data_IF_148892761115
#
_entry.id   IF_148892761115
#
_cell.length_a   1.000
_cell.length_b   1.000
_cell.length_c   1.000
_cell.angle_alpha   90.00
_cell.angle_beta   90.00
_cell.angle_gamma   90.00
#
_symmetry.space_group_name_H-M   'P 1'
#
loop_
_entity.id
_entity.type
_entity.pdbx_description
1 polymer ?
#
# COMPACT_ATOMS: atom_id res chain seq x y z
N UNK A 1 -23.71 -13.17 -70.54
CA UNK A 1 -22.81 -12.88 -71.39
C UNK A 1 -21.65 -14.30 -71.30
N UNK A 2 -21.90 -14.69 -72.54
CA UNK A 2 -22.85 -15.28 -73.83
C UNK A 2 -22.27 -16.80 -73.90
N UNK A 3 -23.29 -17.34 -74.50
CA UNK A 3 -23.33 -19.19 -74.73
C UNK A 3 -22.80 -19.42 -75.96
N UNK A 4 -22.45 -20.89 -76.11
CA UNK A 4 -22.44 -21.90 -77.32
C UNK A 4 -22.31 -20.65 -78.54
N UNK A 5 -20.95 -21.16 -79.31
CA UNK A 5 -21.22 -21.27 -81.15
C UNK A 5 -21.44 -22.62 -81.98
N UNK A 6 -22.94 -22.25 -82.30
CA UNK A 6 -23.45 -23.44 -83.20
C UNK A 6 -23.48 -22.59 -84.41
N UNK A 7 -22.71 -23.58 -85.85
CA UNK A 7 -23.42 -23.01 -86.50
C UNK A 7 -22.41 -24.44 -88.07
N UNK A 8 -23.27 -25.12 -87.94
CA UNK A 8 -24.35 -25.48 -89.26
C UNK A 8 -23.36 -25.47 -90.90
N UNK A 9 -22.85 -26.22 -91.14
CA UNK A 9 -23.27 -26.39 -92.38
C UNK A 9 -23.71 -27.42 -93.17
N UNK A 10 -25.09 -27.84 -93.41
CA UNK A 10 -25.34 -29.06 -94.01
C UNK A 10 -25.23 -29.23 -95.67
N UNK A 11 -25.07 -30.23 -96.22
CA UNK A 11 -25.68 -30.42 -97.73
C UNK A 11 -25.97 -29.28 -98.78
N UNK A 12 -25.09 -29.98 -99.56
CA UNK A 12 -26.22 -30.44 -101.29
C UNK A 12 -25.61 -31.38 -102.16
N UNK A 13 -25.74 -32.64 -102.67
CA UNK A 13 -25.89 -33.08 -103.60
C UNK A 13 -24.60 -33.73 -104.39
N UNK A 14 -24.66 -35.49 -104.39
CA UNK A 14 -24.87 -35.99 -106.11
C UNK A 14 -24.20 -35.64 -106.59
N UNK A 15 -22.80 -36.38 -107.32
CA UNK A 15 -22.95 -36.61 -108.98
C UNK A 15 -22.61 -37.88 -108.84
N UNK A 16 -23.02 -39.20 -108.98
CA UNK A 16 -22.46 -40.53 -109.09
C UNK A 16 -22.37 -40.43 -110.99
N UNK A 17 -20.94 -41.21 -111.06
CA UNK A 17 -21.35 -42.13 -112.28
C UNK A 17 -20.53 -43.45 -111.58
N UNK A 18 -21.60 -44.67 -112.04
CA UNK A 18 -21.16 -46.51 -112.09
C UNK A 18 -19.42 -46.23 -112.73
N UNK A 19 -18.48 -46.66 -112.53
CA UNK A 19 -16.89 -46.90 -112.89
C UNK A 19 -16.41 -47.45 -111.80
N UNK A 20 -16.48 -47.96 -110.69
CA UNK A 20 -15.31 -48.63 -109.96
C UNK A 20 -15.76 -49.92 -108.94
N UNK A 21 -16.44 -50.67 -109.39
CA UNK A 21 -16.92 -52.12 -108.92
C UNK A 21 -15.54 -53.47 -109.12
N UNK A 22 -14.59 -52.80 -109.35
CA UNK A 22 -13.52 -53.74 -109.37
C UNK A 22 -12.23 -53.65 -108.69
N UNK A 23 -12.62 -52.86 -107.08
CA UNK A 23 -11.50 -53.16 -106.10
C UNK A 23 -12.14 -52.99 -104.89
N UNK A 24 -13.46 -54.58 -105.01
CA UNK A 24 -13.93 -54.74 -103.58
C UNK A 24 -13.51 -56.07 -103.42
N UNK A 25 -12.07 -56.56 -103.61
CA UNK A 25 -11.69 -57.47 -103.39
C UNK A 25 -9.87 -57.43 -102.69
N UNK A 26 -10.02 -55.99 -102.65
CA UNK A 26 -9.27 -55.71 -101.28
C UNK A 26 -9.69 -55.69 -100.28
N UNK A 27 -9.58 -57.22 -99.39
CA UNK A 27 -9.75 -58.00 -98.87
C UNK A 27 -10.14 -56.99 -97.51
N UNK A 28 -11.20 -58.03 -96.58
CA UNK A 28 -11.67 -57.46 -95.13
C UNK A 28 -10.60 -57.44 -94.56
N UNK A 29 -9.54 -58.63 -94.75
CA UNK A 29 -8.62 -58.63 -94.70
C UNK A 29 -7.63 -57.05 -93.93
N UNK A 30 -7.18 -56.42 -94.61
CA UNK A 30 -6.79 -54.70 -94.70
C UNK A 30 -7.60 -54.12 -93.56
N UNK A 31 -8.75 -54.11 -93.75
CA UNK A 31 -9.49 -53.44 -92.78
C UNK A 31 -9.34 -54.02 -91.62
N UNK A 32 -9.62 -55.18 -91.30
CA UNK A 32 -8.76 -55.75 -90.24
C UNK A 32 -7.95 -55.54 -89.36
N UNK A 33 -6.45 -55.59 -90.23
CA UNK A 33 -5.56 -55.20 -89.90
C UNK A 33 -5.05 -53.58 -89.55
N UNK A 34 -6.07 -52.94 -90.39
CA UNK A 34 -6.00 -51.49 -89.65
C UNK A 34 -6.67 -51.48 -88.69
N UNK A 35 -7.52 -51.90 -88.59
CA UNK A 35 -8.49 -51.82 -87.12
C UNK A 35 -7.37 -52.19 -86.12
N UNK A 36 -6.86 -53.66 -86.15
CA UNK A 36 -5.61 -54.09 -85.18
C UNK A 36 -4.98 -53.46 -84.84
N UNK A 37 -4.21 -52.26 -85.84
CA UNK A 37 -3.66 -51.64 -85.51
C UNK A 37 -3.82 -50.34 -84.93
N UNK A 38 -5.03 -49.67 -85.25
CA UNK A 38 -5.75 -48.82 -84.55
C UNK A 38 -5.90 -49.22 -83.17
N UNK A 39 -6.33 -50.47 -82.61
CA UNK A 39 -6.98 -50.95 -81.41
C UNK A 39 -5.29 -51.05 -80.39
N UNK A 40 -4.73 -51.71 -81.22
CA UNK A 40 -2.62 -51.48 -80.98
C UNK A 40 -2.46 -49.92 -80.36
N UNK A 41 -2.74 -49.23 -81.09
CA UNK A 41 -2.31 -47.87 -80.51
C UNK A 41 -3.48 -47.45 -79.62
N UNK A 42 -4.41 -47.68 -79.72
CA UNK A 42 -5.33 -47.41 -78.50
C UNK A 42 -4.74 -48.25 -77.47
N UNK A 43 -4.65 -49.21 -77.38
CA UNK A 43 -4.45 -49.83 -75.61
C UNK A 43 -2.94 -49.14 -75.25
N UNK A 44 -1.89 -49.17 -76.36
CA UNK A 44 -0.50 -48.52 -75.81
C UNK A 44 -0.91 -47.14 -75.52
N UNK A 45 -2.10 -46.17 -76.36
CA UNK A 45 -2.29 -44.66 -75.37
C UNK A 45 -2.73 -45.15 -74.05
N UNK A 46 -3.49 -45.76 -73.85
CA UNK A 46 -4.48 -45.74 -72.52
C UNK A 46 -3.68 -46.54 -71.30
N UNK A 47 -2.54 -47.25 -71.97
CA UNK A 47 -1.36 -48.02 -70.79
C UNK A 47 -0.24 -46.96 -70.18
N UNK A 48 0.03 -45.86 -71.64
CA UNK A 48 0.86 -44.71 -71.36
C UNK A 48 -0.40 -43.42 -70.54
N UNK A 49 -1.30 -43.37 -70.65
CA UNK A 49 -2.11 -42.67 -69.72
C UNK A 49 -2.64 -43.28 -68.43
N UNK A 50 -2.87 -44.59 -68.18
CA UNK A 50 -2.80 -45.12 -67.07
C UNK A 50 -1.28 -45.44 -66.44
N UNK A 51 -0.18 -45.54 -66.86
CA UNK A 51 1.17 -45.00 -66.04
C UNK A 51 1.63 -43.92 -65.29
N UNK A 52 0.99 -42.50 -66.38
CA UNK A 52 0.92 -41.20 -66.38
C UNK A 52 0.05 -40.85 -64.91
N UNK A 53 -1.54 -41.69 -65.02
CA UNK A 53 -2.24 -41.20 -63.79
C UNK A 53 -1.68 -42.03 -62.38
N UNK A 54 -1.16 -42.87 -62.46
CA UNK A 54 -0.59 -43.90 -61.68
C UNK A 54 0.58 -43.19 -61.18
N UNK A 55 1.50 -42.36 -62.04
CA UNK A 55 2.26 -41.48 -61.35
C UNK A 55 1.76 -39.93 -60.82
N UNK A 56 1.26 -39.47 -61.18
CA UNK A 56 0.21 -38.40 -60.86
C UNK A 56 -0.68 -38.57 -59.22
N UNK A 57 -1.13 -40.26 -59.02
CA UNK A 57 -1.58 -40.31 -57.67
C UNK A 57 -0.73 -40.43 -56.72
N UNK A 58 0.97 -41.27 -57.56
CA UNK A 58 1.63 -41.30 -56.08
C UNK A 58 2.30 -40.17 -55.89
N UNK A 59 2.56 -38.94 -56.73
CA UNK A 59 2.93 -37.76 -56.12
C UNK A 59 2.03 -37.22 -55.32
N UNK A 60 0.93 -37.11 -56.30
CA UNK A 60 -0.40 -36.41 -54.57
C UNK A 60 -0.35 -37.02 -53.63
N UNK A 61 -0.12 -38.67 -53.12
CA UNK A 61 -0.52 -39.25 -52.42
C UNK A 61 0.86 -39.05 -51.50
N UNK A 62 2.21 -38.63 -51.78
CA UNK A 62 3.55 -37.93 -51.37
C UNK A 62 3.37 -36.89 -50.82
N UNK A 63 2.51 -35.66 -51.59
CA UNK A 63 2.30 -34.37 -51.26
C UNK A 63 1.34 -34.27 -50.17
N UNK A 64 0.33 -35.00 -50.17
CA UNK A 64 -0.40 -35.15 -49.07
C UNK A 64 -0.15 -35.78 -47.82
N UNK A 65 1.02 -36.71 -47.65
CA UNK A 65 1.71 -37.27 -46.71
C UNK A 65 2.57 -36.44 -45.90
N UNK A 66 3.54 -35.39 -46.76
CA UNK A 66 4.24 -34.32 -46.91
C UNK A 66 2.83 -33.08 -45.52
N UNK A 67 2.41 -32.84 -46.19
CA UNK A 67 1.04 -31.78 -45.59
C UNK A 67 0.94 -32.49 -44.48
N UNK A 68 0.66 -33.74 -44.40
CA UNK A 68 -0.30 -34.22 -42.91
C UNK A 68 0.70 -34.38 -41.85
N UNK A 69 2.12 -34.33 -42.07
CA UNK A 69 3.51 -34.47 -41.08
C UNK A 69 3.78 -32.90 -41.02
N UNK A 70 3.68 -32.24 -42.08
CA UNK A 70 3.64 -30.47 -41.41
C UNK A 70 2.87 -29.80 -40.65
N UNK A 71 1.32 -30.44 -40.53
CA UNK A 71 0.20 -29.85 -39.85
C UNK A 71 0.34 -30.58 -38.76
N UNK A 72 0.89 -31.91 -38.58
CA UNK A 72 0.90 -32.10 -37.28
C UNK A 72 2.09 -31.72 -36.24
N UNK A 73 3.19 -31.77 -36.57
CA UNK A 73 4.18 -30.83 -36.59
C UNK A 73 4.13 -29.64 -35.80
N UNK A 74 3.30 -28.61 -36.81
CA UNK A 74 2.56 -27.35 -36.52
C UNK A 74 1.51 -27.36 -35.36
N UNK A 75 0.90 -28.47 -35.38
CA UNK A 75 -0.24 -28.57 -34.63
C UNK A 75 0.70 -29.45 -33.14
N UNK A 76 1.95 -29.49 -32.79
CA UNK A 76 2.25 -29.77 -32.01
C UNK A 76 3.48 -28.82 -31.37
N UNK A 77 3.82 -27.88 -32.15
CA UNK A 77 4.29 -26.36 -31.95
C UNK A 77 3.62 -25.76 -31.22
N UNK A 78 2.18 -25.96 -31.83
CA UNK A 78 1.12 -24.45 -31.36
C UNK A 78 0.33 -24.94 -29.73
N UNK A 79 0.49 -26.29 -29.66
CA UNK A 79 0.01 -26.36 -28.65
C UNK A 79 1.06 -26.47 -27.01
N UNK A 80 2.71 -26.82 -27.42
CA UNK A 80 3.64 -26.43 -27.02
C UNK A 80 3.99 -25.24 -26.39
N UNK A 81 3.41 -24.13 -27.54
CA UNK A 81 3.65 -22.59 -27.43
C UNK A 81 2.31 -22.18 -26.17
N UNK A 82 1.17 -23.00 -26.46
CA UNK A 82 -0.19 -22.69 -25.43
C UNK A 82 0.24 -22.79 -24.08
N UNK A 83 1.23 -24.26 -23.86
CA UNK A 83 1.55 -24.83 -22.68
C UNK A 83 2.40 -23.50 -21.83
N UNK A 84 3.30 -23.16 -22.70
CA UNK A 84 4.29 -22.37 -22.15
C UNK A 84 3.53 -20.95 -22.22
N UNK A 85 2.73 -20.35 -23.01
CA UNK A 85 2.16 -19.22 -22.67
C UNK A 85 1.67 -19.12 -21.68
N UNK A 86 0.45 -20.53 -21.31
CA UNK A 86 -0.15 -20.44 -19.84
C UNK A 86 0.55 -20.23 -18.63
N UNK A 87 1.79 -21.33 -18.75
CA UNK A 87 2.80 -20.96 -17.85
C UNK A 87 3.26 -20.04 -17.23
N UNK A 88 3.29 -19.23 -18.57
CA UNK A 88 4.34 -17.52 -18.06
C UNK A 88 3.28 -16.63 -17.99
N UNK A 89 1.71 -16.95 -18.09
CA UNK A 89 0.61 -16.34 -17.37
C UNK A 89 0.15 -16.46 -15.93
N UNK A 90 0.75 -17.68 -15.48
CA UNK A 90 0.51 -18.36 -14.10
C UNK A 90 1.74 -18.06 -13.42
N UNK A 91 3.03 -18.16 -13.50
CA UNK A 91 3.63 -17.32 -13.35
C UNK A 91 3.65 -15.82 -12.64
N UNK A 92 3.39 -15.17 -13.86
CA UNK A 92 3.44 -13.82 -13.94
C UNK A 92 2.05 -13.30 -12.79
N UNK A 93 1.07 -14.05 -12.88
CA UNK A 93 -0.18 -14.20 -12.14
C UNK A 93 0.51 -14.43 -10.25
N UNK A 94 1.29 -15.41 -10.00
CA UNK A 94 2.01 -15.55 -8.95
C UNK A 94 3.23 -14.32 -8.67
N UNK A 95 3.69 -13.95 -9.32
CA UNK A 95 4.44 -12.97 -8.71
C UNK A 95 3.62 -11.45 -8.63
N UNK A 96 2.51 -11.08 -9.26
CA UNK A 96 1.85 -10.28 -9.29
C UNK A 96 0.84 -10.46 -7.83
N UNK A 97 0.55 -11.02 -7.30
CA UNK A 97 -0.15 -11.63 -6.35
C UNK A 97 0.80 -11.74 -5.01
N UNK A 98 2.03 -12.25 -5.26
CA UNK A 98 3.56 -12.04 -4.43
C UNK A 98 3.80 -10.97 -4.05
N UNK A 99 3.55 -9.81 -5.56
CA UNK A 99 4.05 -8.22 -4.98
C UNK A 99 3.25 -7.62 -4.48
N UNK A 100 2.35 -7.96 -4.62
CA UNK A 100 0.60 -7.26 -3.99
C UNK A 100 0.52 -7.19 -2.39
N UNK A 101 0.89 -8.43 -1.89
CA UNK A 101 0.99 -9.44 -0.65
C UNK A 101 2.14 -8.96 -0.14
N UNK A 102 3.30 -8.53 -0.89
CA UNK A 102 4.56 -7.92 -0.14
C UNK A 102 4.25 -6.50 0.27
N UNK A 103 4.00 -5.78 -0.87
CA UNK A 103 3.22 -4.41 -0.28
C UNK A 103 2.66 -4.33 0.81
N UNK A 104 1.25 -4.98 0.37
CA UNK A 104 0.71 -4.86 1.81
C UNK A 104 0.96 -4.93 3.50
N UNK A 105 1.76 -6.36 3.39
CA UNK A 105 2.82 -5.97 4.51
C UNK A 105 3.81 -5.19 4.98
N UNK A 106 4.02 -4.83 3.79
CA UNK A 106 5.30 -3.68 4.55
C UNK A 106 4.49 -2.74 4.61
N UNK A 107 3.40 -2.24 4.29
CA UNK A 107 2.31 -1.08 4.55
C UNK A 107 1.95 -1.49 6.07
N UNK A 108 1.32 -2.08 6.21
CA UNK A 108 1.11 -2.74 7.16
C UNK A 108 1.53 -2.25 8.34
N UNK A 109 3.05 -3.17 8.29
CA UNK A 109 4.34 -2.48 8.99
C UNK A 109 4.65 -1.37 9.47
N UNK A 110 4.51 -0.29 8.01
CA UNK A 110 4.67 1.06 8.06
C UNK A 110 3.77 1.79 8.93
N UNK A 111 2.76 1.48 8.55
CA UNK A 111 1.63 2.01 9.55
C UNK A 111 1.36 1.53 11.24
N UNK A 112 1.58 0.73 11.34
CA UNK A 112 2.12 0.30 12.80
C UNK A 112 3.39 0.54 13.48
N UNK A 113 4.32 1.06 12.62
CA UNK A 113 5.58 1.35 13.05
C UNK A 113 5.46 3.24 13.30
N UNK A 114 4.64 3.42 12.53
CA UNK A 114 4.28 5.13 12.66
C UNK A 114 2.99 5.38 13.48
N UNK A 115 2.17 4.78 14.05
CA UNK A 115 1.00 4.77 14.99
C UNK A 115 2.34 4.37 16.24
N UNK A 116 2.74 3.26 16.50
CA UNK A 116 3.79 3.17 17.90
C UNK A 116 4.64 4.22 18.16
N UNK A 117 5.53 5.44 16.76
CA UNK A 117 6.19 6.26 16.67
C UNK A 117 5.55 7.68 17.39
N UNK A 118 4.34 8.08 16.79
CA UNK A 118 3.41 8.60 17.38
C UNK A 118 3.05 8.44 18.93
N UNK A 119 2.21 7.00 19.36
CA UNK A 119 2.12 6.83 20.46
C UNK A 119 3.33 7.17 21.41
N UNK A 120 5.00 6.86 21.28
CA UNK A 120 5.62 7.10 21.91
C UNK A 120 6.11 8.71 22.50
N UNK A 121 5.69 9.63 20.98
CA UNK A 121 5.76 10.85 20.86
C UNK A 121 5.11 11.51 22.07
N UNK A 122 3.60 10.89 22.13
CA UNK A 122 2.70 11.36 22.76
C UNK A 122 2.93 11.21 24.25
N UNK A 123 3.57 9.96 24.51
CA UNK A 123 3.79 9.47 26.03
C UNK A 123 4.91 10.40 26.48
N UNK A 124 5.63 10.56 25.41
CA UNK A 124 7.32 11.53 26.03
C UNK A 124 6.97 12.88 25.96
N UNK A 125 5.99 13.54 25.28
CA UNK A 125 5.17 15.04 25.85
C UNK A 125 4.93 14.64 26.84
N UNK A 126 4.02 13.90 26.92
CA UNK A 126 2.71 14.13 28.66
C UNK A 126 4.01 13.96 29.78
N UNK A 127 5.00 13.20 29.87
CA UNK A 127 6.46 12.99 30.71
C UNK A 127 6.97 13.67 30.74
N UNK A 128 6.78 14.84 29.47
CA UNK A 128 7.96 15.90 30.12
C UNK A 128 7.30 17.09 30.72
N UNK A 129 5.91 17.54 30.24
CA UNK A 129 4.86 18.17 30.59
C UNK A 129 4.92 17.92 32.18
N UNK A 130 4.54 16.33 33.11
CA UNK A 130 4.13 16.23 34.16
C UNK A 130 5.30 16.89 35.07
N UNK A 131 6.63 16.42 34.40
CA UNK A 131 8.06 16.49 34.98
C UNK A 131 8.13 18.04 35.45
N UNK A 132 7.50 18.87 34.42
CA UNK A 132 7.32 20.19 35.11
C UNK A 132 6.55 20.81 35.76
N UNK A 133 5.32 19.87 35.24
CA UNK A 133 4.28 20.23 36.66
C UNK A 133 4.61 19.92 37.72
N UNK A 134 5.34 18.91 37.87
CA UNK A 134 6.10 18.25 39.61
C UNK A 134 7.22 19.20 39.63
N UNK A 135 8.25 19.58 38.79
CA UNK A 135 9.46 20.44 39.29
C UNK A 135 8.72 21.70 39.63
N UNK A 136 7.51 22.27 39.10
CA UNK A 136 7.07 23.65 40.00
C UNK A 136 6.46 23.29 41.04
N UNK A 137 5.67 22.23 41.55
CA UNK A 137 5.16 21.99 42.32
C UNK A 137 6.01 21.84 43.68
N UNK A 138 6.88 21.46 42.88
CA UNK A 138 8.28 21.10 44.30
C UNK A 138 8.58 22.30 44.33
N UNK A 139 8.83 23.40 43.49
CA UNK A 139 9.75 24.76 43.76
C UNK A 139 9.14 25.60 44.34
N UNK A 140 7.62 25.26 44.07
CA UNK A 140 6.49 25.93 45.24
C UNK A 140 6.78 26.18 46.84
N UNK A 141 6.50 24.46 46.85
CA UNK A 141 6.64 23.74 48.28
C UNK A 141 7.70 23.98 49.02
N UNK A 142 9.09 24.15 48.20
CA UNK A 142 10.13 24.70 48.93
C UNK A 142 10.04 25.83 49.08
N UNK A 143 10.18 26.95 48.35
CA UNK A 143 9.48 28.20 48.84
C UNK A 143 8.36 28.59 50.19
N UNK A 144 7.36 27.58 50.14
CA UNK A 144 6.58 27.64 51.56
C UNK A 144 6.98 27.43 52.49
N UNK A 145 8.13 26.06 52.42
CA UNK A 145 8.82 25.63 53.59
C UNK A 145 9.87 26.31 54.18
N UNK A 146 10.69 27.39 53.18
CA UNK A 146 11.73 28.58 53.79
C UNK A 146 10.91 29.79 54.03
N UNK A 147 9.92 30.00 53.73
CA UNK A 147 8.79 31.13 54.20
C UNK A 147 8.46 31.00 55.50
N UNK A 148 7.66 29.58 55.39
CA UNK A 148 7.53 29.22 57.11
C UNK A 148 8.41 29.00 57.54
N UNK A 149 9.63 28.34 57.59
CA UNK A 149 10.68 27.97 58.68
C UNK A 149 11.48 29.81 59.00
N UNK A 150 11.70 30.88 57.94
CA UNK A 150 12.04 32.11 58.40
C UNK A 150 11.06 32.65 59.13
N UNK A 151 9.83 32.80 59.17
CA UNK A 151 8.64 33.21 59.72
C UNK A 151 8.46 32.34 61.45
N UNK A 152 8.88 31.02 61.60
CA UNK A 152 8.48 30.59 62.16
C UNK A 152 10.18 30.88 63.51
N UNK A 153 11.20 30.98 62.92
CA UNK A 153 12.86 32.14 63.69
C UNK A 153 12.10 33.28 64.00
N UNK A 154 11.68 33.84 63.30
CA UNK A 154 11.34 35.69 64.07
C UNK A 154 10.41 35.26 64.67
N UNK A 155 8.99 34.80 64.70
CA UNK A 155 7.83 34.01 65.84
C UNK A 155 8.87 34.26 67.12
N UNK A 156 9.89 33.04 67.39
CA UNK A 156 10.53 32.31 67.78
C UNK A 156 11.88 33.35 68.83
N UNK A 157 11.93 34.33 67.76
CA UNK A 157 13.12 35.31 68.34
C UNK A 157 12.16 36.71 68.86
N UNK A 158 11.24 37.19 68.48
CA UNK A 158 9.95 37.95 69.44
C UNK A 158 9.15 37.24 70.47
N UNK A 159 9.26 36.35 70.59
CA UNK A 159 8.97 35.23 71.90
C UNK A 159 9.95 35.26 72.89
N UNK A 160 11.17 35.53 72.63
CA UNK A 160 12.65 35.42 73.03
C UNK A 160 12.47 36.88 73.89
N UNK A 161 12.07 38.50 72.71
CA UNK A 161 12.58 39.30 73.19
C UNK A 161 11.62 39.64 73.75
N UNK A 162 9.78 39.11 74.03
CA UNK A 162 9.06 39.58 74.85
C UNK A 162 9.56 38.74 76.33
N UNK A 163 9.79 37.58 76.29
CA UNK A 163 10.12 36.85 77.54
C UNK A 163 11.76 37.87 77.93
N UNK A 164 12.21 38.02 77.71
CA UNK A 164 13.53 39.32 77.90
C UNK A 164 13.02 40.77 78.72
N UNK A 165 11.87 41.37 78.30
CA UNK A 165 11.31 42.69 78.33
C UNK A 165 10.37 41.90 79.16
N UNK A 166 9.75 41.29 79.81
CA UNK A 166 9.21 40.49 81.39
C UNK A 166 9.90 40.39 82.74
N UNK A 167 11.65 39.58 81.97
CA UNK A 167 12.37 39.45 82.79
C UNK A 167 12.89 40.90 83.23
N UNK A 168 12.97 41.54 82.44
CA UNK A 168 13.75 43.16 82.73
C UNK A 168 13.10 44.15 83.79
N UNK A 169 11.85 43.70 83.75
CA UNK A 169 10.55 44.42 84.65
C UNK A 169 10.66 44.31 86.34
N UNK A 170 11.41 45.30 86.35
CA UNK A 170 12.13 45.49 88.16
C UNK A 170 10.93 45.88 88.75
N UNK A 171 10.78 45.57 89.91
CA UNK A 171 9.90 46.32 91.47
C UNK A 171 9.93 47.85 91.28
N UNK A 172 10.84 48.25 90.43
CA UNK A 172 11.29 49.60 90.36
C UNK A 172 10.22 50.31 89.55
N UNK A 173 10.06 49.97 88.24
CA UNK A 173 9.43 50.10 87.26
C UNK A 173 7.66 49.33 87.60
N UNK A 174 7.41 48.82 88.50
CA UNK A 174 5.86 48.75 89.35
C UNK A 174 6.14 50.13 90.34
N UNK A 175 6.72 50.02 90.91
CA UNK A 175 6.54 51.79 91.51
C UNK A 175 6.38 52.46 90.64
N UNK A 176 6.68 52.90 89.78
CA UNK A 176 6.59 53.87 89.06
C UNK A 176 5.44 53.94 88.19
N UNK A 177 5.07 53.07 87.80
CA UNK A 177 3.89 52.26 87.26
C UNK A 177 2.34 53.05 87.71
N UNK A 178 2.82 53.28 89.45
CA UNK A 178 1.83 53.14 90.50
C UNK A 178 1.76 54.67 90.81
N UNK A 179 2.45 55.60 90.57
CA UNK A 179 2.59 56.87 90.36
C UNK A 179 1.46 57.97 89.38
N UNK A 180 0.64 58.75 89.90
CA UNK A 180 -0.41 59.62 89.04
C UNK A 180 0.37 60.06 88.64
N UNK A 181 1.71 60.37 88.04
CA UNK A 181 2.49 61.27 86.62
C UNK A 181 2.82 60.34 85.79
N UNK A 182 2.71 59.03 85.88
CA UNK A 182 3.46 58.36 85.34
C UNK A 182 2.82 58.00 83.71
N UNK A 183 2.15 58.78 83.21
CA UNK A 183 1.75 58.60 81.56
C UNK A 183 2.11 58.25 80.56
N UNK A 184 3.70 58.46 80.57
CA UNK A 184 4.58 58.34 79.98
C UNK A 184 5.35 56.91 79.91
N UNK A 185 5.37 56.45 81.15
CA UNK A 185 5.35 54.84 81.09
C UNK A 185 4.40 54.19 80.57
N UNK A 186 3.26 54.31 80.84
CA UNK A 186 1.92 53.79 80.81
C UNK A 186 2.22 53.70 78.89
N UNK A 187 2.15 54.80 77.97
CA UNK A 187 2.34 54.91 77.02
C UNK A 187 3.46 53.98 76.28
N UNK A 188 4.43 53.64 77.15
CA UNK A 188 5.37 53.25 76.22
C UNK A 188 5.33 51.58 76.41
N UNK A 189 4.49 51.17 77.12
CA UNK A 189 3.93 50.35 77.53
C UNK A 189 3.10 49.67 76.56
N UNK A 190 2.12 50.45 76.30
CA UNK A 190 0.88 50.26 75.59
C UNK A 190 1.82 50.06 73.49
N UNK A 191 3.03 50.90 73.69
CA UNK A 191 3.79 51.06 72.24
C UNK A 191 4.43 49.59 72.13
N UNK A 192 5.26 49.04 73.59
CA UNK A 192 5.70 47.90 73.48
C UNK A 192 4.37 46.63 72.81
N UNK A 193 3.46 46.97 73.92
CA UNK A 193 2.37 45.42 73.43
C UNK A 193 2.10 45.67 72.10
N UNK A 194 1.84 46.67 71.42
CA UNK A 194 1.50 47.35 69.96
C UNK A 194 2.44 46.86 68.96
N UNK A 195 3.56 46.53 69.20
CA UNK A 195 4.65 46.72 68.41
C UNK A 195 5.37 45.03 68.56
N UNK A 196 5.03 44.52 69.30
CA UNK A 196 5.28 43.17 69.47
C UNK A 196 3.89 42.60 68.83
N UNK A 197 2.90 42.74 69.04
CA UNK A 197 1.41 41.93 68.57
C UNK A 197 1.69 42.14 67.18
N UNK A 198 2.01 43.43 66.32
CA UNK A 198 1.96 43.86 65.08
C UNK A 198 3.29 42.50 64.89
N UNK A 199 4.38 42.36 65.34
CA UNK A 199 5.44 42.07 64.82
C UNK A 199 4.86 40.28 64.96
N UNK A 200 4.12 39.63 65.68
CA UNK A 200 3.56 38.58 66.05
C UNK A 200 2.08 38.19 65.13
N UNK A 201 1.80 38.99 64.53
CA UNK A 201 0.83 38.96 63.31
C UNK A 201 1.58 39.01 62.08
N UNK A 202 2.08 40.00 61.50
CA UNK A 202 3.32 40.13 60.78
C UNK A 202 4.11 38.68 60.50
N UNK A 203 4.29 37.84 61.02
CA UNK A 203 5.28 36.76 61.29
C UNK A 203 4.30 35.20 60.99
N UNK A 204 2.86 35.47 61.43
CA UNK A 204 2.47 34.66 61.29
C UNK A 204 2.17 33.91 59.97
N UNK A 205 2.53 32.64 59.54
CA UNK A 205 2.39 32.07 58.02
C UNK A 205 1.03 31.60 57.54
N UNK A 206 0.71 31.92 56.43
CA UNK A 206 -0.89 32.03 55.86
C UNK A 206 -0.10 30.79 54.58
N UNK A 207 -0.88 29.85 54.24
CA UNK A 207 -0.46 29.06 53.06
C UNK A 207 -1.16 29.73 51.52
N UNK A 208 -2.14 30.38 52.29
CA UNK A 208 -3.10 30.77 51.21
C UNK A 208 -2.08 32.30 50.12
N UNK A 209 -1.68 32.79 51.09
CA UNK A 209 -1.29 33.95 50.50
C UNK A 209 0.11 33.92 49.88
N UNK A 210 0.23 32.50 50.42
CA UNK A 210 1.77 32.25 49.67
C UNK A 210 1.59 31.54 47.56
N UNK A 211 0.10 31.02 48.07
CA UNK A 211 -0.37 30.12 46.85
C UNK A 211 -1.26 31.67 45.96
N UNK A 212 -1.29 32.77 46.06
CA UNK A 212 -1.56 33.93 45.20
C UNK A 212 -2.95 33.38 44.99
N UNK A 213 -3.89 32.79 45.87
CA UNK A 213 -5.13 32.56 45.67
C UNK A 213 -5.75 33.53 47.24
N UNK A 214 -6.58 34.40 45.99
CA UNK A 214 -7.20 35.68 47.12
C UNK A 214 -7.96 35.13 48.26
N UNK A 215 -7.74 35.43 49.63
CA UNK A 215 -8.78 35.08 50.66
C UNK A 215 -9.86 35.41 50.22
N UNK A 216 -10.77 34.68 50.29
CA UNK A 216 -12.32 35.19 50.07
C UNK A 216 -12.23 35.62 51.20
N UNK A 217 -13.32 37.25 51.26
CA UNK A 217 -13.27 38.22 51.99
C UNK A 217 -14.74 37.69 52.32
N UNK A 218 -15.52 37.60 54.09
CA UNK A 218 -16.70 37.18 53.92
C UNK A 218 -18.15 37.87 53.34
#
# INVERSE_FOLDING_TARGET
MGPIQKAAWCAVLCAIPVAALAQAQGSLEDRLRTQLRTLNAQNQQLQAEKSTMHAALRGAEADRDAARKELAGLRGDLDAARQRAQGLAARQRQVEEGAAAQARAADEKREASQEAARTLQQQLAATTQDRGKLADALRERDAQLQACGTRNANLLATGKEILAAYERFDIADAVALRQPLAAGMRVRLENAAQDYGDRLHENRFDPRAATGVPAATP
#
